data_IF_543167595147
#
_entry.id   IF_543167595147
#
_cell.length_a   1.000
_cell.length_b   1.000
_cell.length_c   1.000
_cell.angle_alpha   90.00
_cell.angle_beta   90.00
_cell.angle_gamma   90.00
#
_symmetry.space_group_name_H-M   'P 1'
#
loop_
_entity.id
_entity.type
_entity.pdbx_description
1 polymer ?
#
# COMPACT_ATOMS: atom_id res chain seq x y z
N UNK A 1 70.31 3.35 7.86
CA UNK A 1 69.65 2.60 6.63
C UNK A 1 68.61 1.57 7.46
N UNK A 2 67.48 1.69 7.30
CA UNK A 2 66.53 1.23 7.98
C UNK A 2 65.36 0.84 7.03
N UNK A 3 65.30 -0.48 6.67
CA UNK A 3 64.11 -0.42 5.65
C UNK A 3 62.92 -0.75 6.25
N UNK A 4 61.73 -1.09 4.76
CA UNK A 4 60.65 -0.92 5.34
C UNK A 4 59.62 -2.52 5.85
N UNK A 5 59.10 -2.96 6.75
CA UNK A 5 58.37 -3.82 6.87
C UNK A 5 56.71 -3.58 6.35
N UNK A 6 56.38 -4.61 5.61
CA UNK A 6 54.76 -4.45 4.73
C UNK A 6 54.21 -5.79 5.69
N UNK A 7 52.80 -5.29 6.30
CA UNK A 7 52.03 -6.08 6.34
C UNK A 7 50.21 -5.95 5.82
N UNK A 8 50.31 -6.28 4.99
CA UNK A 8 48.96 -5.92 3.98
C UNK A 8 48.03 -6.99 4.85
N UNK A 9 47.13 -6.70 5.51
CA UNK A 9 45.93 -7.87 5.64
C UNK A 9 45.20 -7.03 4.73
N UNK A 10 44.59 -8.08 3.66
CA UNK A 10 43.38 -7.82 2.97
C UNK A 10 42.33 -8.28 3.71
N UNK A 11 41.33 -7.69 4.07
CA UNK A 11 40.28 -8.06 4.32
C UNK A 11 39.32 -8.26 3.11
N UNK A 12 38.51 -9.25 2.99
CA UNK A 12 37.86 -9.68 1.98
C UNK A 12 36.67 -9.92 2.62
N UNK A 13 35.89 -8.45 2.22
CA UNK A 13 34.33 -8.34 2.69
C UNK A 13 33.68 -9.30 1.44
N UNK A 14 33.01 -10.00 2.30
CA UNK A 14 31.68 -11.19 1.73
C UNK A 14 30.37 -10.67 1.69
N UNK A 15 29.91 -10.06 0.47
CA UNK A 15 28.58 -9.41 0.40
C UNK A 15 27.40 -10.76 0.30
N UNK A 16 27.61 -10.69 1.13
CA UNK A 16 25.87 -11.41 1.07
C UNK A 16 24.66 -10.85 0.65
N UNK A 17 24.76 -10.78 -0.92
CA UNK A 17 23.28 -10.36 -1.44
C UNK A 17 22.11 -11.16 -1.35
N UNK A 18 21.41 -10.45 0.09
CA UNK A 18 20.36 -10.65 -0.02
C UNK A 18 19.17 -10.09 -1.52
N UNK A 19 19.08 -11.13 -1.77
CA UNK A 19 17.64 -11.47 -3.04
C UNK A 19 16.62 -11.36 -1.99
N UNK A 20 16.25 -9.97 -1.71
CA UNK A 20 14.88 -9.30 -1.56
C UNK A 20 13.72 -9.83 -2.46
N UNK A 21 12.96 -10.92 -1.62
CA UNK A 21 11.73 -11.46 -2.60
C UNK A 21 10.73 -9.92 -3.06
N UNK A 22 11.23 -9.66 -4.19
CA UNK A 22 10.48 -8.74 -4.70
C UNK A 22 8.86 -9.55 -5.20
N UNK A 23 8.20 -10.14 -3.86
CA UNK A 23 6.74 -10.45 -4.36
C UNK A 23 5.67 -9.09 -4.98
N UNK A 24 6.02 -9.03 -6.15
CA UNK A 24 5.16 -8.30 -6.98
C UNK A 24 4.33 -7.33 -6.58
N UNK A 25 4.17 -6.90 -5.82
CA UNK A 25 3.43 -6.02 -4.69
C UNK A 25 2.31 -5.12 -5.76
N UNK A 26 1.48 -5.43 -6.09
CA UNK A 26 0.71 -4.31 -6.82
C UNK A 26 0.13 -3.89 -6.43
N UNK A 27 0.55 -2.54 -6.77
CA UNK A 27 0.39 -1.22 -6.24
C UNK A 27 -0.99 -0.88 -6.46
N UNK A 28 -1.79 0.01 -4.47
CA UNK A 28 -2.56 0.84 -5.03
C UNK A 28 -2.65 1.96 -5.93
N UNK A 29 -3.16 2.41 -7.36
CA UNK A 29 -3.33 3.36 -7.92
C UNK A 29 -4.74 4.23 -7.96
N UNK A 30 -3.72 5.67 -7.75
CA UNK A 30 -5.42 6.61 -7.96
C UNK A 30 -4.83 7.39 -9.15
N UNK A 31 -6.35 7.87 -9.51
CA UNK A 31 -6.54 9.16 -10.40
C UNK A 31 -6.62 7.98 -11.71
N UNK A 32 -6.55 9.09 -12.79
CA UNK A 32 -6.72 8.50 -14.49
C UNK A 32 -7.10 9.57 -14.98
N UNK A 33 -7.93 10.54 -14.51
CA UNK A 33 -8.74 11.77 -14.98
C UNK A 33 -8.64 12.80 -14.04
N UNK A 34 -8.70 13.70 -15.32
CA UNK A 34 -8.80 15.50 -14.53
C UNK A 34 -10.40 15.99 -13.83
N UNK A 35 -11.23 15.74 -14.17
CA UNK A 35 -12.33 15.87 -13.78
C UNK A 35 -13.23 14.52 -12.63
N UNK A 36 -12.46 13.83 -12.24
CA UNK A 36 -12.89 13.22 -11.02
C UNK A 36 -12.13 12.79 -10.06
N UNK A 37 -12.55 12.70 -8.41
CA UNK A 37 -11.75 12.41 -7.99
C UNK A 37 -10.73 10.98 -7.93
N UNK A 38 -9.15 11.29 -7.18
CA UNK A 38 -8.59 10.05 -7.39
C UNK A 38 -8.96 8.78 -7.02
N UNK A 39 -9.87 8.75 -6.16
CA UNK A 39 -10.29 7.53 -5.68
C UNK A 39 -11.89 7.50 -6.03
N UNK A 40 -12.57 6.19 -6.81
CA UNK A 40 -13.40 6.62 -7.07
C UNK A 40 -15.04 6.48 -5.79
N UNK A 41 -14.86 6.66 -4.26
CA UNK A 41 -15.49 6.62 -3.42
C UNK A 41 -15.06 6.61 -2.39
N UNK A 42 -16.04 6.63 -0.56
CA UNK A 42 -15.44 6.11 0.36
C UNK A 42 -16.33 4.98 0.63
N UNK A 43 -15.64 4.12 1.38
CA UNK A 43 -16.55 2.69 1.76
C UNK A 43 -16.23 2.87 3.33
N UNK A 44 -17.04 2.02 3.63
CA UNK A 44 -16.82 1.18 5.23
C UNK A 44 -16.29 -0.56 5.31
N UNK A 45 -15.53 -0.38 6.63
CA UNK A 45 -15.64 -2.07 6.59
C UNK A 45 -16.47 -2.54 7.47
N UNK A 46 -16.96 -3.93 6.59
CA UNK A 46 -18.62 -4.06 6.92
C UNK A 46 -18.40 -4.99 8.22
N UNK A 47 -19.89 -4.82 9.22
CA UNK A 47 -20.26 -5.62 10.02
C UNK A 47 -19.33 -7.00 10.51
N UNK A 48 -18.65 -7.49 11.27
CA UNK A 48 -18.81 -8.87 11.53
C UNK A 48 -16.96 -9.04 12.12
N UNK A 49 -15.95 -9.79 11.05
CA UNK A 49 -14.79 -10.12 11.79
C UNK A 49 -14.42 -8.86 11.15
N UNK A 50 -12.91 -8.53 12.05
CA UNK A 50 -11.72 -7.22 11.66
C UNK A 50 -11.36 -7.75 10.44
N UNK A 51 -10.53 -6.81 9.39
CA UNK A 51 -10.60 -7.21 8.45
C UNK A 51 -9.11 -7.17 8.25
N UNK A 52 -8.06 -8.04 7.64
CA UNK A 52 -6.77 -7.47 7.32
C UNK A 52 -6.68 -6.27 6.39
N UNK A 53 -5.43 -5.54 6.59
CA UNK A 53 -5.09 -4.65 5.59
C UNK A 53 -4.11 -5.06 4.81
N UNK A 54 -3.23 -5.67 3.51
CA UNK A 54 -2.41 -6.23 2.85
C UNK A 54 -1.65 -5.41 1.95
N UNK A 55 -0.90 -5.49 2.03
CA UNK A 55 0.67 -4.58 0.93
C UNK A 55 0.13 -5.77 -0.38
N UNK A 56 -0.65 -6.34 -0.77
CA UNK A 56 -0.89 -6.84 -1.78
C UNK A 56 -2.41 -7.40 -2.45
N UNK A 57 -3.39 -8.15 -3.52
CA UNK A 57 -4.25 -8.42 -3.10
C UNK A 57 -4.13 -10.12 -3.30
N UNK A 58 -4.13 -11.08 -1.89
CA UNK A 58 -4.10 -11.46 -1.75
C UNK A 58 -3.95 -12.20 -0.21
N UNK A 59 -4.08 -13.15 0.75
CA UNK A 59 -3.64 -13.88 1.50
C UNK A 59 -1.90 -13.92 1.69
N UNK A 60 -1.58 -14.10 0.99
CA UNK A 60 0.05 -14.54 0.94
C UNK A 60 0.78 -13.13 1.34
N UNK A 61 0.05 -12.23 1.25
CA UNK A 61 0.77 -10.61 0.95
C UNK A 61 0.70 -10.20 2.65
N UNK A 62 1.84 -9.66 2.93
CA UNK A 62 2.22 -8.95 4.80
C UNK A 62 0.89 -8.46 5.16
N UNK A 63 0.72 -8.32 6.26
CA UNK A 63 -0.17 -7.89 6.91
C UNK A 63 0.31 -6.83 7.22
N UNK A 64 -0.42 -5.13 7.05
CA UNK A 64 0.18 -4.24 7.52
C UNK A 64 -0.63 -3.91 8.76
N UNK A 65 -2.21 -3.81 8.53
CA UNK A 65 -3.17 -3.38 10.04
C UNK A 65 -4.25 -4.94 9.60
N UNK A 66 -5.19 -4.34 10.63
CA UNK A 66 -6.01 -4.70 11.15
C UNK A 66 -7.24 -3.64 11.09
N UNK A 67 -8.19 -3.83 10.78
CA UNK A 67 -9.21 -2.56 10.41
C UNK A 67 -10.50 -3.48 10.98
N UNK A 68 -11.52 -2.42 11.97
CA UNK A 68 -12.38 -2.91 12.42
C UNK A 68 -13.52 -2.56 12.15
N UNK A 69 -14.56 -3.15 12.36
CA UNK A 69 -16.15 -2.76 11.49
C UNK A 69 -16.38 -1.33 11.44
N UNK A 70 -16.85 -0.61 10.45
CA UNK A 70 -17.08 0.65 10.56
C UNK A 70 -15.51 1.53 10.03
N UNK A 71 -14.65 0.82 10.30
CA UNK A 71 -13.62 1.90 9.66
C UNK A 71 -13.70 2.24 8.43
N UNK A 72 -13.69 3.55 7.84
CA UNK A 72 -13.95 4.66 6.24
C UNK A 72 -12.44 4.07 5.96
N UNK A 73 -12.24 3.69 4.44
CA UNK A 73 -11.41 3.86 3.79
C UNK A 73 -11.87 4.30 2.35
N UNK A 74 -11.15 5.22 1.72
CA UNK A 74 -10.74 5.41 0.28
C UNK A 74 -10.92 3.77 -1.22
N UNK A 75 -12.02 3.64 -1.80
CA UNK A 75 -11.89 2.70 -2.73
C UNK A 75 -10.98 3.52 -3.97
N UNK A 76 -9.99 2.37 -4.47
CA UNK A 76 -9.22 3.49 -5.13
C UNK A 76 -8.62 2.27 -6.82
N UNK A 77 -8.62 1.42 -6.22
CA UNK A 77 -8.17 0.21 -7.25
C UNK A 77 -9.16 -0.77 -6.93
N UNK A 78 -8.46 -1.43 -8.16
CA UNK A 78 -9.58 -3.40 -7.99
C UNK A 78 -8.67 -4.16 -8.51
N UNK A 79 -8.27 -5.36 -7.79
CA UNK A 79 -7.11 -6.29 -8.74
C UNK A 79 -7.36 -6.49 -9.57
N UNK A 80 -6.70 -7.66 -10.60
CA UNK A 80 -7.44 -8.04 -12.02
C UNK A 80 -8.18 -9.23 -11.87
N UNK A 81 -8.28 -9.78 -10.50
CA UNK A 81 -8.92 -10.96 -10.55
C UNK A 81 -10.45 -10.61 -10.06
N UNK A 82 -10.57 -9.31 -9.83
CA UNK A 82 -11.98 -8.35 -9.20
C UNK A 82 -12.34 -9.36 -7.60
N UNK A 83 -11.49 -9.98 -6.82
CA UNK A 83 -11.51 -10.12 -5.48
C UNK A 83 -11.05 -9.05 -4.09
N UNK A 84 -10.55 -8.15 -4.80
CA UNK A 84 -9.31 -7.22 -3.69
C UNK A 84 -9.81 -6.15 -4.27
N UNK A 85 -10.07 -5.32 -2.92
CA UNK A 85 -9.86 -3.53 -3.24
C UNK A 85 -8.82 -2.88 -2.92
N UNK A 86 -7.87 -2.08 -3.60
CA UNK A 86 -6.93 -1.21 -3.32
C UNK A 86 -7.59 -0.14 -2.73
N UNK A 87 -7.01 -0.06 -0.93
CA UNK A 87 -7.87 1.08 -0.25
C UNK A 87 -6.79 2.16 0.42
N UNK A 88 -7.12 3.61 0.90
CA UNK A 88 -6.58 4.18 1.38
C UNK A 88 -7.67 4.30 2.66
N UNK A 89 -6.82 4.27 4.06
CA UNK A 89 -7.33 4.26 5.10
C UNK A 89 -7.61 5.89 5.83
N UNK A 90 -8.89 6.30 5.32
CA UNK A 90 -9.98 7.32 5.76
C UNK A 90 -9.22 7.71 7.02
N UNK A 91 -8.55 8.90 7.38
CA UNK A 91 -8.10 9.62 8.50
C UNK A 91 -9.55 10.70 9.17
N UNK A 92 -10.67 10.28 9.59
CA UNK A 92 -11.42 11.24 10.52
C UNK A 92 -11.56 12.42 10.32
N UNK A 93 -10.97 13.47 8.91
CA UNK A 93 -10.95 14.62 8.47
C UNK A 93 -9.26 15.18 9.30
N UNK A 94 -8.89 14.38 10.24
CA UNK A 94 -7.39 14.82 10.57
C UNK A 94 -6.58 15.08 9.45
N UNK A 95 -6.29 14.19 8.58
CA UNK A 95 -5.24 14.10 7.58
C UNK A 95 -5.54 14.31 6.11
N UNK A 96 -5.38 15.31 5.39
CA UNK A 96 -5.54 14.97 4.01
C UNK A 96 -4.97 13.95 3.45
N UNK A 97 -5.77 12.70 2.51
CA UNK A 97 -5.15 11.41 2.06
C UNK A 97 -4.71 12.07 0.31
N UNK A 98 -5.21 13.20 0.21
CA UNK A 98 -4.38 13.42 -1.89
C UNK A 98 -5.71 12.59 -2.49
N UNK A 99 -6.79 12.41 -1.98
CA UNK A 99 -7.45 11.34 -3.01
C UNK A 99 -8.94 11.70 -3.14
N UNK A 100 -9.56 13.14 -2.70
CA UNK A 100 -10.84 13.43 -2.80
C UNK A 100 -10.83 14.83 -3.97
N UNK A 101 -9.76 15.04 -4.51
CA UNK A 101 -9.59 15.53 -5.76
C UNK A 101 -8.82 14.80 -6.95
N UNK A 102 -9.05 15.74 -8.25
CA UNK A 102 -8.45 14.74 -9.49
C UNK A 102 -6.80 14.69 -9.15
N UNK A 103 -6.66 13.84 -9.86
CA UNK A 103 -5.22 12.73 -9.87
C UNK A 103 -4.85 12.56 -11.71
N UNK A 104 -4.25 13.50 -11.99
CA UNK A 104 -3.70 13.08 -13.07
C UNK A 104 -2.24 13.43 -13.58
N UNK A 105 -1.84 12.56 -14.66
CA UNK A 105 -2.27 11.29 -14.77
C UNK A 105 -2.08 10.32 -13.83
N UNK A 106 -2.74 8.62 -13.63
CA UNK A 106 -2.93 7.70 -12.98
C UNK A 106 -1.37 7.45 -12.33
N UNK A 107 -1.56 7.29 -10.92
CA UNK A 107 -0.31 6.89 -9.94
C UNK A 107 -0.14 6.06 -8.87
N UNK A 108 0.66 5.68 -8.84
CA UNK A 108 0.63 4.75 -7.66
C UNK A 108 0.81 5.64 -6.21
N UNK A 109 0.26 5.12 -5.12
CA UNK A 109 -0.33 5.94 -4.22
C UNK A 109 1.25 5.58 -3.14
N UNK A 110 1.72 7.27 -2.94
CA UNK A 110 2.61 7.73 -2.06
C UNK A 110 2.79 8.60 -1.32
N UNK A 111 1.46 8.77 -1.08
CA UNK A 111 0.55 9.88 -0.01
C UNK A 111 0.80 9.13 1.54
N UNK A 112 0.63 10.11 1.99
CA UNK A 112 0.89 10.54 3.83
C UNK A 112 -0.38 9.55 5.14
N UNK A 113 -1.58 8.80 4.25
CA UNK A 113 -2.64 7.93 4.64
C UNK A 113 -2.24 6.68 4.40
N UNK A 114 -1.85 5.63 5.15
CA UNK A 114 -2.04 4.29 5.40
C UNK A 114 -2.60 3.64 4.09
N UNK A 115 -2.08 2.65 3.20
CA UNK A 115 -2.84 1.94 2.38
C UNK A 115 -2.63 0.56 2.07
N UNK A 116 -3.35 0.25 1.51
CA UNK A 116 -3.20 -1.33 1.22
C UNK A 116 -4.36 -2.00 0.37
N UNK A 117 -3.94 -3.38 0.67
CA UNK A 117 -5.41 -4.17 -0.02
C UNK A 117 -6.37 -4.78 0.79
N UNK A 118 -7.66 -4.87 0.67
CA UNK A 118 -8.35 -5.43 1.40
C UNK A 118 -9.33 -6.79 0.79
N UNK A 119 -10.39 -7.79 1.36
CA UNK A 119 -11.58 -8.28 0.41
C UNK A 119 -12.50 -7.35 -0.33
N UNK A 120 -12.81 -7.57 -1.35
CA UNK A 120 -13.60 -6.23 -1.47
C UNK A 120 -15.17 -6.57 -1.18
N UNK A 121 -15.61 -7.85 -1.16
CA UNK A 121 -16.92 -8.71 0.43
C UNK A 121 -16.68 -7.87 1.90
N UNK A 122 -15.87 -7.41 2.30
CA UNK A 122 -15.48 -6.60 2.90
C UNK A 122 -15.56 -5.26 3.27
N UNK A 123 -16.13 -4.56 2.42
CA UNK A 123 -16.29 -3.27 2.10
C UNK A 123 -17.74 -2.95 1.43
N UNK A 124 -18.14 -2.22 2.27
CA UNK A 124 -19.45 -1.34 1.64
C UNK A 124 -19.03 -0.07 1.00
N UNK A 125 -19.52 0.60 0.17
CA UNK A 125 -19.39 1.73 -0.56
C UNK A 125 -20.69 2.29 0.32
N UNK A 126 -20.42 3.81 0.96
CA UNK A 126 -20.69 4.66 1.61
C UNK A 126 -22.19 5.22 0.40
N UNK A 127 -23.09 5.01 0.46
CA UNK A 127 -23.81 6.11 -0.65
C UNK A 127 -24.32 7.58 0.20
N UNK A 128 -24.00 8.32 -0.06
CA UNK A 128 -24.40 9.67 -0.09
C UNK A 128 -25.78 10.02 -0.48
#
# INVERSE_FOLDING_TARGET
MLGPMRASLSFVAMLLGGSTLSGSTLPVVIGGSPDVDACSSLGAITIGKAVTLRSGPGEKYQRLATLAAGDFVHLCSTSPDGNWSGVILAQDGILDCGVSSPVSPAKEYQGPCQWGWVPIKRVSPVAG
#
